data_IF_374697802557
#
_entry.id   IF_374697802557
#
_cell.length_a   1.000
_cell.length_b   1.000
_cell.length_c   1.000
_cell.angle_alpha   90.00
_cell.angle_beta   90.00
_cell.angle_gamma   90.00
#
_symmetry.space_group_name_H-M   'P 1'
#
loop_
_entity.id
_entity.type
_entity.pdbx_description
1 polymer ?
#
# COMPACT_ATOMS: atom_id res chain seq x y z
N UNK A 1 -20.16 -11.06 -2.37
CA UNK A 1 -19.14 -11.10 -2.74
C UNK A 1 -18.73 -10.06 -3.39
N UNK A 2 -17.75 -8.62 -3.03
CA UNK A 2 -17.38 -7.71 -3.88
C UNK A 2 -16.06 -8.23 -4.81
N UNK A 3 -16.56 -8.02 -6.03
CA UNK A 3 -15.87 -8.40 -7.24
C UNK A 3 -14.57 -7.44 -7.47
N UNK A 4 -13.39 -7.86 -6.94
CA UNK A 4 -12.24 -6.60 -6.52
C UNK A 4 -11.27 -7.62 -7.69
N UNK A 5 -11.01 -7.23 -8.48
CA UNK A 5 -10.16 -7.31 -9.45
C UNK A 5 -8.11 -7.44 -9.08
N UNK A 6 -7.80 -8.05 -8.78
CA UNK A 6 -6.47 -8.22 -8.21
C UNK A 6 -5.44 -7.61 -9.00
N UNK A 7 -5.03 -6.28 -8.47
CA UNK A 7 -4.19 -5.54 -8.81
C UNK A 7 -2.76 -6.09 -9.27
N UNK A 8 -2.16 -6.75 -10.54
CA UNK A 8 -0.99 -7.39 -11.48
C UNK A 8 -0.37 -5.52 -10.83
N UNK A 9 0.31 -5.61 -9.73
CA UNK A 9 1.62 -4.29 -9.66
C UNK A 9 3.10 -5.13 -9.94
N UNK A 10 4.31 -4.61 -10.63
CA UNK A 10 5.28 -4.76 -10.67
C UNK A 10 6.24 -4.09 -9.87
N UNK A 11 6.74 -5.06 -8.48
CA UNK A 11 7.43 -4.05 -7.75
C UNK A 11 9.04 -4.08 -7.36
N UNK A 12 9.65 -3.43 -7.89
CA UNK A 12 11.68 -4.04 -7.57
C UNK A 12 11.16 -4.55 -5.98
N UNK A 13 12.11 -5.39 -6.11
CA UNK A 13 12.54 -6.19 -4.89
C UNK A 13 12.21 -6.12 -3.19
N UNK A 14 13.08 -4.84 -3.55
CA UNK A 14 13.42 -3.94 -2.20
C UNK A 14 12.02 -3.32 -1.24
N UNK A 15 11.18 -2.96 -2.92
CA UNK A 15 10.15 -2.38 -2.10
C UNK A 15 8.83 -3.93 -1.90
N UNK A 16 9.16 -4.57 -2.57
CA UNK A 16 8.13 -5.91 -2.05
C UNK A 16 8.39 -6.55 -0.86
N UNK A 17 9.75 -6.45 -0.56
CA UNK A 17 10.31 -6.79 1.08
C UNK A 17 9.68 -5.97 1.95
N UNK A 18 9.89 -4.78 1.77
CA UNK A 18 9.86 -3.73 2.62
C UNK A 18 8.20 -3.38 3.05
N UNK A 19 7.15 -3.66 1.85
CA UNK A 19 5.67 -3.98 2.05
C UNK A 19 5.32 -5.30 3.39
N UNK A 20 6.54 -6.21 2.79
CA UNK A 20 5.98 -7.59 3.36
C UNK A 20 6.31 -7.69 4.73
N UNK A 21 7.07 -6.76 5.03
CA UNK A 21 7.59 -6.55 6.53
C UNK A 21 6.73 -5.92 7.51
N UNK A 22 6.04 -4.58 6.46
CA UNK A 22 4.75 -3.53 6.84
C UNK A 22 4.01 -4.74 7.27
N UNK A 23 3.48 -5.45 6.41
CA UNK A 23 2.17 -6.41 6.22
C UNK A 23 2.47 -7.15 7.88
N UNK A 24 3.55 -8.22 7.83
CA UNK A 24 3.45 -8.77 8.90
C UNK A 24 3.69 -7.82 10.17
N UNK A 25 4.49 -6.78 10.47
CA UNK A 25 4.32 -5.89 11.64
C UNK A 25 2.59 -5.53 11.58
N UNK A 26 2.12 -5.32 10.59
CA UNK A 26 0.80 -4.80 10.96
C UNK A 26 -0.45 -5.86 11.06
N UNK A 27 -0.31 -7.34 11.29
CA UNK A 27 -0.81 -8.42 10.79
C UNK A 27 -2.06 -7.72 9.76
N UNK A 28 -1.64 -7.52 8.67
CA UNK A 28 -2.48 -7.12 7.43
C UNK A 28 -1.66 -7.64 6.32
N UNK A 29 -2.71 -7.62 5.29
CA UNK A 29 -2.44 -7.98 3.52
C UNK A 29 -1.19 -6.43 2.84
N UNK A 30 -0.41 -7.58 2.69
CA UNK A 30 0.38 -6.58 1.69
C UNK A 30 -0.29 -5.66 0.81
N UNK A 31 -1.57 -6.10 0.41
CA UNK A 31 -2.17 -5.21 -0.26
C UNK A 31 -3.23 -4.01 0.52
N UNK A 32 -3.41 -4.20 1.84
CA UNK A 32 -3.46 -3.30 2.73
C UNK A 32 -2.47 -2.58 2.90
N UNK A 33 -1.39 -2.84 3.14
CA UNK A 33 -0.65 -2.32 3.34
C UNK A 33 -0.44 -0.94 2.01
N UNK A 34 -0.20 -1.12 0.50
CA UNK A 34 -0.37 -0.26 -0.24
C UNK A 34 -1.44 0.58 -0.53
N UNK A 35 -2.16 0.24 -0.10
CA UNK A 35 -3.86 1.15 0.34
C UNK A 35 -3.15 2.37 1.32
N UNK A 36 -2.89 1.35 2.17
CA UNK A 36 -2.24 2.09 3.33
C UNK A 36 -1.22 3.61 2.70
N UNK A 37 -0.20 3.62 2.11
CA UNK A 37 0.59 4.00 1.80
C UNK A 37 0.33 4.93 0.78
N UNK A 38 -0.54 4.63 -0.57
CA UNK A 38 -1.22 5.52 -1.41
C UNK A 38 -2.06 6.28 -0.32
N UNK A 39 -2.90 6.10 0.38
CA UNK A 39 -4.08 6.92 1.01
C UNK A 39 -2.84 7.75 2.05
N UNK A 40 -2.31 7.81 2.34
CA UNK A 40 -1.30 8.23 3.58
C UNK A 40 -0.59 9.48 2.50
N UNK A 41 0.43 9.25 1.59
CA UNK A 41 0.94 10.02 0.38
C UNK A 41 -0.60 10.93 -0.12
N UNK A 42 -1.55 10.50 -0.61
CA UNK A 42 -2.81 10.98 -1.17
C UNK A 42 -3.05 12.43 0.11
N UNK A 43 -3.48 11.64 1.26
CA UNK A 43 -3.19 13.12 2.30
C UNK A 43 -2.06 13.59 2.18
N UNK A 44 -1.07 13.71 2.22
CA UNK A 44 -0.02 14.95 1.88
C UNK A 44 -0.18 15.51 0.69
N UNK A 45 -0.09 14.95 0.05
CA UNK A 45 -0.07 15.75 -1.21
C UNK A 45 -1.60 17.01 -1.57
N UNK A 46 -2.68 16.60 -0.52
CA UNK A 46 -3.68 16.90 -0.91
C UNK A 46 -4.12 18.09 0.52
N UNK A 47 -2.85 18.48 1.94
CA UNK A 47 -3.36 18.38 3.03
C UNK A 47 -1.60 19.72 2.64
N UNK A 48 -0.53 19.62 2.00
CA UNK A 48 0.25 19.93 1.49
C UNK A 48 -0.26 21.26 0.51
N UNK A 49 -1.36 21.29 0.09
CA UNK A 49 -1.68 22.15 -0.78
C UNK A 49 -2.35 23.49 -0.12
N UNK A 50 -1.76 24.00 1.58
CA UNK A 50 -2.34 24.95 2.49
C UNK A 50 -0.91 26.18 2.16
#
# INVERSE_FOLDING_TARGET
>A
MTTRKPLQLRLPPDQKDWIAAQAAANVSSQNSEIIRAIRERMERVVGDAK
#
